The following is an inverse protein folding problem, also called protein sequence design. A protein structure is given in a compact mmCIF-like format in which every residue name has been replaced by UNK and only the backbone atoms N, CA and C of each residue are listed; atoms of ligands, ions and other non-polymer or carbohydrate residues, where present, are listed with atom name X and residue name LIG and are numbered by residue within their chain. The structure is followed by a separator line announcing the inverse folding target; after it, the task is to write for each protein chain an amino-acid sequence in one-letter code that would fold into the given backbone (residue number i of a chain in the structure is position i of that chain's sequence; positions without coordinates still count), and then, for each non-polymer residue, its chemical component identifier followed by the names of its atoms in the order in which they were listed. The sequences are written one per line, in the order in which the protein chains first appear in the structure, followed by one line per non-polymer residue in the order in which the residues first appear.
data_IF_325176903883
#
_entry.id   IF_325176903883
#
_cell.length_a   1.000
_cell.length_b   1.000
_cell.length_c   1.000
_cell.angle_alpha   90.00
_cell.angle_beta   90.00
_cell.angle_gamma   90.00
#
_symmetry.space_group_name_H-M   'P 1'
#
loop_
_entity.id
_entity.type
_entity.pdbx_description
1 polymer ?
#
# COMPACT_ATOMS: atom_id res chain seq x y z
N UNK A 1 -1.50 -1.01 -12.27
CA UNK A 1 -1.30 -2.61 -11.56
C UNK A 1 -2.74 -2.09 -10.65
N UNK A 2 -3.67 -1.28 -10.58
CA UNK A 2 -4.94 -0.94 -9.63
C UNK A 2 -5.34 -1.82 -10.75
N UNK A 3 -5.70 -1.89 -11.53
CA UNK A 3 -6.45 -2.12 -12.59
C UNK A 3 -6.62 -3.32 -13.44
N UNK A 4 -5.28 -3.71 -13.56
CA UNK A 4 -4.49 -5.25 -14.10
C UNK A 4 -5.10 -6.34 -12.42
N UNK A 5 -4.53 -6.16 -11.09
CA UNK A 5 -5.39 -6.60 -9.73
C UNK A 5 -6.27 -7.02 -9.77
N UNK A 6 -7.24 -5.81 -10.21
CA UNK A 6 -8.38 -6.03 -10.07
C UNK A 6 -9.44 -6.95 -11.42
N UNK A 7 -9.01 -7.66 -12.44
CA UNK A 7 -8.89 -9.21 -12.46
C UNK A 7 -8.25 -10.79 -11.90
N UNK A 8 -7.21 -10.31 -11.38
CA UNK A 8 -6.65 -11.82 -10.37
C UNK A 8 -7.46 -12.14 -9.29
N UNK A 9 -8.51 -13.28 -9.22
CA UNK A 9 -9.23 -13.66 -8.46
C UNK A 9 -8.69 -14.16 -7.20
N UNK A 10 -7.79 -14.25 -7.10
CA UNK A 10 -7.16 -14.08 -5.69
C UNK A 10 -7.13 -12.13 -4.84
N UNK A 11 -7.02 -11.50 -5.77
CA UNK A 11 -6.77 -9.57 -5.46
C UNK A 11 -8.50 -9.46 -4.86
N UNK A 12 -9.56 -9.94 -6.48
CA UNK A 12 -10.73 -9.89 -5.36
C UNK A 12 -11.44 -10.56 -4.94
N UNK A 13 -11.09 -11.43 -4.27
CA UNK A 13 -12.05 -12.24 -3.43
C UNK A 13 -11.35 -11.24 -2.15
N UNK A 14 -9.87 -10.74 -1.84
CA UNK A 14 -9.67 -10.31 -0.81
C UNK A 14 -10.06 -8.70 -0.85
N UNK A 15 -9.91 -8.09 -1.80
CA UNK A 15 -10.87 -6.68 -1.68
C UNK A 15 -11.82 -6.28 -2.60
N UNK A 16 -12.69 -5.54 -1.62
CA UNK A 16 -12.27 -4.47 -0.97
C UNK A 16 -12.41 -4.95 0.46
N UNK A 17 -11.41 -4.83 1.67
CA UNK A 17 -11.41 -5.52 2.83
C UNK A 17 -12.87 -5.65 3.85
N UNK A 18 -13.80 -3.92 3.60
CA UNK A 18 -14.78 -4.27 4.22
C UNK A 18 -15.81 -4.24 2.92
N UNK A 19 -15.98 -5.54 3.27
CA UNK A 19 -17.03 -6.69 1.90
C UNK A 19 -18.85 -5.95 1.71
N UNK A 20 -19.11 -5.48 3.04
CA UNK A 20 -20.01 -4.70 3.28
C UNK A 20 -20.37 -3.29 1.92
N UNK A 21 -18.98 -3.10 2.00
CA UNK A 21 -19.21 -1.70 0.57
C UNK A 21 -19.54 -2.43 -0.79
N UNK A 22 -19.13 -3.47 -1.00
CA UNK A 22 -19.64 -4.15 -2.22
C UNK A 22 -21.34 -3.70 -2.28
N UNK A 23 -22.18 -3.78 -1.24
CA UNK A 23 -23.40 -3.60 -1.05
C UNK A 23 -23.79 -2.30 -1.13
N UNK A 24 -23.28 -1.16 -0.19
CA UNK A 24 -23.18 0.36 0.73
C UNK A 24 -22.24 1.07 -0.06
N UNK A 25 -22.31 0.90 -1.83
CA UNK A 25 -21.21 2.02 -2.33
C UNK A 25 -21.17 3.35 -2.10
N UNK A 26 -22.36 3.93 -1.31
CA UNK A 26 -22.73 5.03 -0.85
C UNK A 26 -21.55 5.63 0.33
N UNK A 27 -21.13 4.21 1.14
CA UNK A 27 -20.23 4.81 2.17
C UNK A 27 -18.83 4.49 1.57
N UNK A 28 -18.47 4.31 0.61
CA UNK A 28 -17.39 4.40 0.38
C UNK A 28 -16.44 5.55 0.42
N UNK A 29 -16.65 6.89 0.55
CA UNK A 29 -15.88 7.87 0.50
C UNK A 29 -15.65 8.33 1.58
N UNK A 30 -16.46 7.90 2.88
CA UNK A 30 -16.04 7.80 4.09
C UNK A 30 -15.05 6.77 4.22
N UNK A 31 -15.44 5.54 4.13
CA UNK A 31 -14.30 4.65 4.02
C UNK A 31 -13.20 4.97 3.65
N UNK A 32 -12.87 5.31 3.13
CA UNK A 32 -12.07 5.45 1.97
C UNK A 32 -10.87 6.88 2.96
N UNK A 33 -11.95 7.60 3.36
CA UNK A 33 -11.29 8.77 4.15
C UNK A 33 -10.47 8.15 5.56
N UNK A 34 -11.00 7.42 6.33
CA UNK A 34 -10.77 7.37 7.39
C UNK A 34 -9.81 6.22 7.40
N UNK A 35 -9.86 4.85 6.69
CA UNK A 35 -8.80 4.12 5.92
C UNK A 35 -7.14 4.72 5.44
N UNK A 36 -7.66 5.73 4.65
CA UNK A 36 -6.34 6.66 4.32
C UNK A 36 -5.69 7.38 5.33
N UNK A 37 -6.63 7.84 6.12
CA UNK A 37 -5.83 8.58 7.60
C UNK A 37 -5.10 7.70 8.60
N UNK A 38 -6.01 6.49 9.05
CA UNK A 38 -5.55 5.95 9.81
C UNK A 38 -4.92 4.47 9.54
N UNK A 39 -4.86 4.25 8.11
CA UNK A 39 -4.13 2.91 7.70
C UNK A 39 -2.75 3.70 7.09
N UNK A 40 -2.92 4.07 5.62
CA UNK A 40 -2.02 4.23 5.00
C UNK A 40 -1.11 5.34 5.52
N UNK A 41 -1.66 6.26 6.38
CA UNK A 41 -0.99 7.33 6.75
C UNK A 41 0.42 6.93 7.88
N UNK A 42 -0.38 6.04 8.90
CA UNK A 42 0.59 5.56 9.81
C UNK A 42 0.86 4.26 9.29
N UNK A 43 1.20 3.62 8.05
CA UNK A 43 1.95 2.78 7.62
C UNK A 43 3.02 3.37 7.35
N UNK A 44 2.61 4.33 6.02
CA UNK A 44 3.91 5.18 5.20
C UNK A 44 4.77 6.29 6.40
N UNK A 45 3.95 6.43 6.93
CA UNK A 45 4.95 7.06 7.98
C UNK A 45 6.12 6.35 8.92
N UNK A 46 5.87 5.05 10.04
CA UNK A 46 6.46 4.17 10.54
C UNK A 46 7.49 3.68 9.25
N UNK A 47 7.17 2.97 7.88
CA UNK A 47 8.17 2.59 7.20
C UNK A 47 9.05 3.23 6.56
N UNK A 48 8.50 4.60 6.02
CA UNK A 48 9.24 5.85 4.87
C UNK A 48 9.48 6.72 5.77
N UNK A 49 8.95 7.11 7.08
CA UNK A 49 9.15 8.15 7.79
C UNK A 49 10.17 7.84 8.84
N UNK A 50 9.40 6.83 9.67
CA UNK A 50 10.79 6.58 10.89
C UNK A 50 11.38 5.59 10.43
N UNK A 51 11.13 4.71 10.26
CA UNK A 51 12.26 3.27 10.09
C UNK A 51 13.60 3.46 9.21
N UNK A 52 12.97 3.87 7.63
CA UNK A 52 13.78 4.81 6.44
C UNK A 52 14.79 5.49 6.83
N UNK A 53 14.41 6.61 7.57
CA UNK A 53 15.25 7.81 7.97
C UNK A 53 16.36 7.48 9.15
N UNK A 54 15.14 7.06 10.19
CA UNK A 54 16.15 6.68 11.26
C UNK A 54 17.33 5.45 11.05
N UNK A 55 17.04 4.30 10.22
CA UNK A 55 18.39 3.28 9.94
C UNK A 55 18.83 3.94 8.94
N UNK A 56 19.00 4.81 7.89
CA UNK A 56 20.28 5.54 7.42
C UNK A 56 20.95 6.02 7.62
N UNK A 57 21.20 6.69 8.64
CA UNK A 57 21.59 7.12 9.43
C UNK A 57 23.03 6.65 10.36
N UNK A 58 22.34 5.29 10.25
CA UNK A 58 23.09 4.27 11.17
C UNK A 58 23.53 2.95 10.03
N UNK A 59 23.37 2.76 9.24
CA UNK A 59 23.71 1.82 8.74
C UNK A 59 23.80 2.37 7.17
N UNK A 60 23.26 3.39 6.26
CA UNK A 60 24.04 4.19 5.14
C UNK A 60 22.15 3.07 4.44
N UNK A 61 21.99 3.88 3.51
CA UNK A 61 20.84 4.17 2.27
C UNK A 61 20.26 2.85 1.80
N UNK A 62 21.34 2.10 1.46
CA UNK A 62 21.19 0.64 0.39
C UNK A 62 20.10 -0.53 2.02
N UNK A 63 20.96 -0.64 2.95
CA UNK A 63 20.99 -1.25 3.97
C UNK A 63 19.76 -0.91 5.30
N UNK A 64 19.41 0.79 4.93
CA UNK A 64 17.91 1.23 5.53
C UNK A 64 16.47 0.55 4.33
N UNK A 65 17.05 1.24 3.35
CA UNK A 65 16.28 0.31 1.93
C UNK A 65 15.87 -1.51 2.02
N UNK A 66 16.49 -1.99 2.35
CA UNK A 66 16.29 -3.43 2.56
C UNK A 66 15.54 -3.63 3.57
N UNK A 67 16.19 -3.30 4.67
CA UNK A 67 15.51 -3.46 6.17
C UNK A 67 13.91 -3.17 6.44
N UNK A 68 13.70 -2.11 6.18
CA UNK A 68 12.49 -1.50 5.90
C UNK A 68 11.66 -2.10 4.69
N UNK A 69 11.73 -2.48 3.68
CA UNK A 69 11.18 -3.61 2.41
C UNK A 69 11.15 -4.93 2.96
N UNK A 70 12.18 -5.36 3.41
CA UNK A 70 11.79 -6.69 4.29
C UNK A 70 10.97 -6.45 5.65
N UNK A 71 10.68 -5.94 5.82
CA UNK A 71 9.98 -5.78 7.41
C UNK A 71 8.27 -5.49 7.08
N UNK A 72 8.08 -4.48 5.72
CA UNK A 72 6.49 -4.24 4.89
C UNK A 72 6.87 -5.29 4.54
N UNK A 73 7.44 -6.41 3.46
CA UNK A 73 6.64 -7.70 2.75
C UNK A 73 6.87 -8.27 3.17
N UNK A 74 7.25 -8.65 5.13
CA UNK A 74 6.95 -9.55 5.70
C UNK A 74 5.36 -9.40 6.37
N UNK A 75 4.76 -8.17 6.67
CA UNK A 75 3.51 -8.35 6.48
C UNK A 75 2.40 -8.22 5.77
N UNK A 76 3.26 -8.63 4.36
CA UNK A 76 2.17 -9.16 3.26
C UNK A 76 1.87 -10.56 3.55
N UNK A 77 2.34 -11.18 4.06
CA UNK A 77 2.69 -13.18 4.16
C UNK A 77 1.22 -13.36 3.82
N UNK A 78 0.11 -13.00 4.51
CA UNK A 78 -1.08 -13.32 4.72
C UNK A 78 -1.87 -12.94 3.35
N UNK A 79 -1.00 -12.04 2.24
CA UNK A 79 -2.31 -11.26 1.11
C UNK A 79 -1.59 -12.13 0.27
N UNK A 80 -2.61 -11.99 -1.17
CA UNK A 80 -2.52 -12.39 -2.44
C UNK A 80 -0.77 -12.74 -2.83
N UNK A 81 -0.49 -13.66 -3.06
CA UNK A 81 0.75 -14.31 -3.66
C UNK A 81 1.34 -13.23 -4.43
N UNK A 82 0.38 -12.50 -5.16
CA UNK A 82 1.22 -10.70 -6.22
C UNK A 82 1.40 -9.78 -5.88
N UNK A 83 0.52 -9.55 -4.63
CA UNK A 83 0.94 -8.90 -3.65
C UNK A 83 2.03 -8.89 -3.03
N UNK A 84 2.10 -10.45 -2.45
CA UNK A 84 3.78 -10.69 -1.49
C UNK A 84 4.94 -10.19 -2.40
N UNK A 85 5.00 -10.77 -3.42
CA UNK A 85 6.24 -10.73 -4.88
C UNK A 85 6.45 -9.13 -5.11
N UNK A 86 5.14 -8.37 -5.21
CA UNK A 86 5.27 -7.07 -5.71
C UNK A 86 6.05 -5.86 -4.98
N UNK A 87 5.50 -6.44 -3.37
CA UNK A 87 5.97 -5.77 -2.47
C UNK A 87 7.57 -5.50 -2.09
N UNK A 88 8.04 -6.14 -2.61
CA UNK A 88 9.39 -6.60 -2.76
C UNK A 88 10.25 -5.14 -3.82
N UNK A 89 9.77 -5.54 -5.25
CA UNK A 89 10.21 -3.96 -5.73
C UNK A 89 9.86 -2.72 -5.56
N UNK A 90 8.40 -3.13 -5.38
CA UNK A 90 7.50 -1.72 -4.85
C UNK A 90 8.04 -1.27 -3.04
N UNK A 91 8.44 -1.98 -2.50
CA UNK A 91 9.23 -1.53 -1.21
C UNK A 91 10.49 -0.74 -1.55
N UNK A 92 11.26 -1.16 -2.35
CA UNK A 92 12.69 -0.67 -2.71
C UNK A 92 12.23 0.97 -3.31
N UNK A 93 11.83 0.68 -4.63
CA UNK A 93 11.17 1.94 -5.36
C UNK A 93 10.57 2.91 -4.23
N UNK A 94 10.18 3.09 -3.25
CA UNK A 94 9.60 3.54 -2.63
C UNK A 94 9.97 3.65 -1.74
N UNK A 95 10.92 2.96 -1.29
CA UNK A 95 11.65 3.90 -0.43
C UNK A 95 13.13 4.98 -0.62
N UNK A 96 13.42 4.54 -2.49
CA UNK A 96 14.06 5.32 -2.72
C UNK A 96 13.41 6.84 -3.50
N UNK A 97 12.28 6.56 -3.65
CA UNK A 97 11.22 7.77 -3.71
C UNK A 97 11.42 8.90 -2.54
N UNK A 98 11.07 8.28 -1.19
CA UNK A 98 11.16 8.79 -0.09
C UNK A 98 11.76 9.44 0.80
N UNK A 99 13.52 8.68 -0.07
CA UNK A 99 14.75 9.09 0.46
C UNK A 99 15.00 10.59 -0.42
N UNK A 100 14.97 10.39 -2.05
CA UNK A 100 14.59 11.23 -3.22
C UNK A 100 14.16 12.77 -2.58
N UNK A 101 12.84 12.41 -2.24
CA UNK A 101 11.79 13.33 -2.05
C UNK A 101 12.08 13.88 -0.65
N UNK A 102 13.14 13.63 0.22
CA UNK A 102 13.09 13.77 1.92
C UNK A 102 11.63 13.88 2.39
N UNK A 103 10.97 12.83 2.13
CA UNK A 103 9.88 12.86 2.23
C UNK A 103 8.61 12.03 2.19
N UNK A 104 7.90 11.15 3.02
CA UNK A 104 7.00 9.96 3.21
C UNK A 104 5.75 10.27 2.55
N UNK A 105 5.49 11.58 2.28
CA UNK A 105 4.27 12.36 1.75
C UNK A 105 3.67 12.05 0.31
N UNK A 106 4.40 11.89 -0.36
CA UNK A 106 4.66 11.78 -1.77
C UNK A 106 4.06 10.04 -1.96
N UNK A 107 5.04 9.55 -1.39
CA UNK A 107 5.05 7.85 -0.81
C UNK A 107 3.43 7.90 -0.44
N UNK A 108 3.42 7.95 0.48
CA UNK A 108 1.87 8.07 0.54
C UNK A 108 1.03 8.47 -0.27
N UNK A 109 1.03 9.52 -0.90
CA UNK A 109 -0.01 9.89 -2.09
C UNK A 109 -0.16 8.72 -3.28
N UNK A 110 0.68 8.16 -3.55
CA UNK A 110 1.22 7.09 -4.42
C UNK A 110 0.29 5.62 -3.66
N UNK A 111 0.90 5.43 -3.09
CA UNK A 111 0.53 3.86 -1.87
C UNK A 111 -0.96 4.19 -1.50
N UNK A 112 -1.74 5.29 -0.94
CA UNK A 112 -2.81 5.49 -0.83
C UNK A 112 -3.97 5.33 -2.08
N UNK A 113 -3.06 5.95 -3.12
CA UNK A 113 -4.41 5.87 -4.89
C UNK A 113 -4.25 4.24 -5.07
N UNK A 114 -3.10 4.03 -5.41
CA UNK A 114 -3.23 2.92 -5.47
C UNK A 114 -3.98 1.91 -4.69
N UNK A 115 -4.36 1.87 -3.40
CA UNK A 115 -5.40 0.79 -2.59
C UNK A 115 -6.62 1.48 -3.41
N UNK A 116 -6.95 2.63 -3.07
CA UNK A 116 -8.30 3.67 -3.26
C UNK A 116 -8.88 3.26 -4.79
N UNK A 117 -7.86 3.02 -6.00
CA UNK A 117 -8.18 2.42 -7.07
C UNK A 117 -8.28 1.01 -6.70
N UNK A 118 -7.66 0.53 -6.65
CA UNK A 118 -8.17 -0.77 -6.53
C UNK A 118 -9.52 -1.23 -6.14
N UNK A 119 -9.58 -0.89 -4.91
CA UNK A 119 -11.25 -0.64 -4.75
C UNK A 119 -12.22 -0.95 -5.38
N UNK A 120 -12.09 0.26 -5.91
CA UNK A 120 -12.91 1.30 -6.98
C UNK A 120 -13.68 0.85 -8.36
N UNK A 121 -11.90 -0.12 -8.99
CA UNK A 121 -12.18 -0.92 -10.22
C UNK A 121 -12.82 -2.33 -9.46
N UNK A 122 -12.14 -2.80 -8.31
CA UNK A 122 -13.05 -4.40 -7.99
C UNK A 122 -14.46 -3.95 -7.57
N UNK A 123 -14.96 -2.82 -7.19
CA UNK A 123 -16.64 -2.74 -6.78
C UNK A 123 -17.24 -1.95 -8.39
N UNK A 124 -16.60 -1.84 -9.42
CA UNK A 124 -17.12 -0.89 -9.84
C UNK A 124 -16.97 -1.66 -11.79
N UNK A 125 -15.87 -2.63 -11.66
CA UNK A 125 -16.30 -3.52 -12.67
C UNK A 125 -16.68 -4.93 -12.58
N UNK A 126 -16.43 -5.51 -10.99
CA UNK A 126 -16.45 -6.64 -11.14
C UNK A 126 -18.35 -7.16 -10.74
N UNK A 127 -19.06 -6.13 -10.46
CA UNK A 127 -20.29 -5.69 -9.83
C UNK A 127 -21.64 -5.82 -11.28
N UNK A 128 -21.11 -6.13 -12.08
CA UNK A 128 -21.50 -5.80 -13.52
C UNK A 128 -22.77 -7.29 -13.76
#
# INVERSE_FOLDING_TARGET
FAFCGSFDPNVTSEYPLAKALIQHKNQLPVYHLFYTVFYYIAWEFYFRGYLLFGLKERYGVMEAILIQTISSCLIHIDKPFAEIILSIPVGIFLGFVALRCRSFWYVFLVHASLGVLTDIFIIYLHNR
#
